data_IF_687032660881
#
_entry.id   IF_687032660881
#
_cell.length_a   1.000
_cell.length_b   1.000
_cell.length_c   1.000
_cell.angle_alpha   90.00
_cell.angle_beta   90.00
_cell.angle_gamma   90.00
#
_symmetry.space_group_name_H-M   'P 1'
#
loop_
_entity.id
_entity.type
_entity.pdbx_description
1 polymer ?
#
# COMPACT_ATOMS: atom_id res chain seq x y z
N UNK A 1 -32.34 -9.54 -29.80
CA UNK A 1 -31.02 -9.87 -29.03
C UNK A 1 -30.77 -8.16 -28.92
N UNK A 2 -30.33 -7.93 -27.79
CA UNK A 2 -29.83 -6.25 -27.78
C UNK A 2 -28.83 -5.58 -28.24
N UNK A 3 -28.72 -4.82 -28.76
CA UNK A 3 -27.73 -3.88 -29.01
C UNK A 3 -27.18 -3.14 -28.24
N UNK A 4 -26.67 -3.61 -26.99
CA UNK A 4 -25.76 -3.42 -25.40
C UNK A 4 -24.47 -3.99 -25.65
N UNK A 5 -23.66 -4.76 -26.13
CA UNK A 5 -22.38 -5.63 -26.05
C UNK A 5 -21.35 -4.58 -26.80
N UNK A 6 -20.94 -3.84 -26.99
CA UNK A 6 -19.88 -3.31 -27.95
C UNK A 6 -20.08 -1.97 -27.41
N UNK A 7 -19.78 -1.58 -26.00
CA UNK A 7 -18.43 -0.43 -25.34
C UNK A 7 -17.27 -0.48 -25.63
N UNK A 8 -16.76 -0.28 -26.48
CA UNK A 8 -15.37 0.05 -26.80
C UNK A 8 -14.72 0.56 -25.48
N UNK A 9 -13.92 -0.66 -24.95
CA UNK A 9 -13.10 -0.71 -24.03
C UNK A 9 -12.03 0.46 -23.69
N UNK A 10 -11.90 1.05 -25.02
CA UNK A 10 -10.78 2.60 -25.12
C UNK A 10 -10.89 3.56 -24.87
N UNK A 11 -12.76 3.99 -24.71
CA UNK A 11 -12.88 4.77 -23.88
C UNK A 11 -13.38 5.18 -22.78
N UNK A 12 -12.39 5.11 -21.67
CA UNK A 12 -12.25 5.55 -20.13
C UNK A 12 -11.77 6.35 -20.56
N UNK A 13 -11.67 7.74 -21.43
CA UNK A 13 -10.68 8.73 -20.58
C UNK A 13 -10.93 10.01 -19.43
N UNK A 14 -9.62 8.87 -18.86
CA UNK A 14 -9.58 9.75 -17.78
C UNK A 14 -9.09 11.00 -17.71
N UNK A 15 -10.51 11.72 -17.41
CA UNK A 15 -10.27 12.90 -16.70
C UNK A 15 -9.12 13.63 -16.18
N UNK A 16 -7.80 13.67 -16.52
CA UNK A 16 -6.39 14.02 -16.08
C UNK A 16 -6.61 15.37 -16.72
N UNK A 17 -6.83 16.23 -16.06
CA UNK A 17 -6.98 17.77 -16.03
C UNK A 17 -5.76 17.88 -16.63
N UNK A 18 -5.84 19.12 -17.75
CA UNK A 18 -5.11 19.00 -18.83
C UNK A 18 -3.17 19.87 -18.12
N UNK A 19 -2.95 19.78 -17.54
CA UNK A 19 -1.86 20.75 -17.06
C UNK A 19 -1.15 20.32 -16.26
N UNK A 20 -0.95 18.62 -15.97
CA UNK A 20 0.40 18.42 -14.88
C UNK A 20 1.02 17.28 -15.46
N UNK A 21 1.65 17.21 -17.07
CA UNK A 21 2.58 16.74 -17.51
C UNK A 21 3.80 16.62 -16.73
N UNK A 22 3.91 15.97 -15.80
CA UNK A 22 5.15 15.78 -14.77
C UNK A 22 6.26 15.03 -15.40
N UNK A 23 7.12 14.65 -15.26
CA UNK A 23 7.80 13.79 -16.36
C UNK A 23 7.46 11.97 -15.31
N UNK A 24 6.91 11.64 -15.69
CA UNK A 24 6.22 10.46 -15.23
C UNK A 24 7.07 9.30 -16.32
N UNK A 25 7.94 9.96 -17.40
CA UNK A 25 8.39 9.09 -18.39
C UNK A 25 9.82 8.54 -18.19
N UNK A 26 10.46 9.36 -17.03
CA UNK A 26 12.06 9.18 -16.60
C UNK A 26 12.04 8.82 -15.25
N UNK A 27 10.80 8.80 -14.56
CA UNK A 27 10.53 7.97 -13.27
C UNK A 27 10.26 6.77 -13.62
N UNK A 28 9.58 6.14 -14.68
CA UNK A 28 9.57 5.22 -14.86
C UNK A 28 10.17 4.17 -14.29
N UNK A 29 11.69 4.30 -14.83
CA UNK A 29 13.00 3.09 -15.07
C UNK A 29 13.34 2.67 -13.63
N UNK A 30 13.69 4.12 -13.02
CA UNK A 30 13.84 4.25 -11.50
C UNK A 30 12.59 3.16 -10.77
N UNK A 31 11.50 3.85 -10.71
CA UNK A 31 10.48 3.28 -9.78
C UNK A 31 10.56 1.52 -10.43
N UNK A 32 10.75 1.16 -11.42
CA UNK A 32 10.67 -0.73 -11.92
C UNK A 32 11.81 -1.24 -11.50
N UNK A 33 13.19 -0.55 -11.49
CA UNK A 33 14.34 -0.71 -10.59
C UNK A 33 13.45 -1.46 -9.35
N UNK A 34 13.20 -0.46 -8.64
CA UNK A 34 12.14 -0.61 -7.16
C UNK A 34 11.31 -1.40 -7.05
N UNK A 35 10.36 -1.70 -7.39
CA UNK A 35 9.74 -2.60 -8.18
C UNK A 35 9.79 -4.08 -8.00
N UNK A 36 10.67 -4.29 -8.96
CA UNK A 36 11.40 -5.44 -9.44
C UNK A 36 12.28 -5.70 -7.59
N UNK A 37 12.51 -4.83 -7.74
CA UNK A 37 13.37 -5.40 -6.22
C UNK A 37 12.51 -6.06 -4.72
N UNK A 38 11.15 -5.13 -4.84
CA UNK A 38 10.36 -4.89 -3.84
C UNK A 38 9.82 -6.68 -4.05
N UNK A 39 9.24 -6.75 -5.73
CA UNK A 39 8.93 -8.11 -5.89
C UNK A 39 9.76 -9.25 -5.40
N UNK A 40 10.94 -9.36 -5.43
CA UNK A 40 12.10 -10.08 -5.02
C UNK A 40 11.86 -10.09 -3.61
N UNK A 41 11.67 -9.37 -2.88
CA UNK A 41 12.05 -9.74 -1.28
C UNK A 41 10.46 -10.08 -1.15
N UNK A 42 9.72 -9.38 -1.41
CA UNK A 42 8.26 -10.10 -1.44
C UNK A 42 7.85 -11.91 -1.42
N UNK A 43 8.59 -12.07 -2.79
CA UNK A 43 8.76 -13.93 -3.33
C UNK A 43 9.59 -14.32 -2.01
N UNK A 44 10.70 -13.68 -1.63
CA UNK A 44 11.54 -14.48 -0.57
C UNK A 44 10.73 -14.82 0.58
N UNK A 45 10.01 -13.70 1.13
CA UNK A 45 9.43 -13.36 2.09
C UNK A 45 8.42 -14.24 2.80
N UNK A 46 7.70 -14.74 0.93
CA UNK A 46 6.31 -15.68 1.16
C UNK A 46 7.32 -17.27 1.29
N UNK A 47 8.10 -17.17 0.55
CA UNK A 47 8.87 -18.74 0.59
C UNK A 47 9.62 -18.81 1.26
N UNK A 48 10.32 -17.96 2.40
CA UNK A 48 10.57 -18.26 3.92
C UNK A 48 9.35 -18.51 4.84
N UNK A 49 8.11 -18.72 4.65
CA UNK A 49 7.27 -18.95 5.17
C UNK A 49 6.65 -17.80 6.17
N UNK A 50 6.16 -16.46 5.39
CA UNK A 50 5.98 -15.38 5.95
C UNK A 50 4.66 -15.31 5.35
N UNK A 51 3.37 -14.47 6.26
CA UNK A 51 2.52 -14.35 5.72
C UNK A 51 1.70 -13.19 5.66
N UNK A 52 0.93 -12.70 4.78
CA UNK A 52 0.82 -11.17 4.64
C UNK A 52 -1.01 -10.94 5.20
N UNK A 53 -1.20 -10.40 6.26
CA UNK A 53 -2.34 -10.41 6.82
C UNK A 53 -2.98 -8.74 6.26
N UNK A 54 -4.41 -9.01 6.33
CA UNK A 54 -5.32 -7.95 5.82
C UNK A 54 -5.92 -7.35 6.89
N UNK A 55 -5.48 -5.98 7.39
CA UNK A 55 -5.82 -4.89 7.83
C UNK A 55 -6.51 -4.06 7.51
N UNK A 56 -8.09 -4.59 8.32
CA UNK A 56 -8.98 -3.02 7.90
C UNK A 56 -8.93 -1.63 8.18
N UNK A 57 -9.32 -0.99 7.72
CA UNK A 57 -8.99 0.91 7.52
C UNK A 57 -9.04 1.77 8.72
N UNK A 58 -9.34 0.81 10.04
CA UNK A 58 -9.99 1.12 11.38
C UNK A 58 -9.48 0.26 12.38
N UNK A 59 -8.57 -0.29 11.99
CA UNK A 59 -7.83 -0.83 12.87
C UNK A 59 -6.53 0.19 13.90
N UNK A 60 -7.26 1.08 14.63
CA UNK A 60 -6.43 1.62 15.72
C UNK A 60 -6.10 0.76 16.68
N UNK A 61 -4.58 0.32 16.70
CA UNK A 61 -4.09 -0.76 17.86
C UNK A 61 -4.27 0.50 18.96
N UNK A 62 -4.94 -0.63 20.65
CA UNK A 62 -4.91 0.22 21.61
C UNK A 62 -3.69 1.09 22.21
N UNK A 63 -3.76 2.67 22.21
CA UNK A 63 -2.30 2.98 22.63
C UNK A 63 -2.29 2.50 23.63
N UNK A 64 -0.82 2.65 23.61
CA UNK A 64 0.20 2.03 24.64
C UNK A 64 0.03 2.82 26.33
N UNK A 65 -0.46 1.55 26.94
CA UNK A 65 -1.20 2.18 28.38
C UNK A 65 -0.07 2.77 28.97
N UNK A 66 -0.47 3.74 29.84
CA UNK A 66 0.74 4.34 30.94
C UNK A 66 0.95 3.74 31.84
N UNK A 67 2.65 3.23 31.89
CA UNK A 67 2.97 2.57 32.59
C UNK A 67 2.85 2.88 34.31
N UNK A 68 2.43 2.16 35.00
CA UNK A 68 1.91 1.97 36.53
C UNK A 68 2.90 2.45 36.88
N UNK A 69 3.32 3.82 37.42
CA UNK A 69 4.45 4.21 38.28
C UNK A 69 4.29 3.54 39.71
N UNK A 70 4.94 2.32 39.57
CA UNK A 70 5.41 1.37 41.50
C UNK A 70 6.84 1.78 41.81
N UNK A 71 7.47 3.17 41.31
CA UNK A 71 8.09 4.36 42.13
C UNK A 71 7.42 4.05 43.92
N UNK A 72 8.33 4.24 44.78
CA UNK A 72 7.63 4.19 45.88
C UNK A 72 7.05 3.27 46.93
N UNK A 73 6.15 2.55 46.37
CA UNK A 73 5.56 1.69 47.00
C UNK A 73 6.21 0.57 47.44
N UNK A 74 7.57 0.89 47.61
CA UNK A 74 8.43 -0.22 48.29
C UNK A 74 8.62 0.85 49.78
N UNK A 75 8.34 0.69 51.05
CA UNK A 75 8.95 1.08 52.20
C UNK A 75 10.57 1.03 52.39
N UNK A 76 11.05 1.86 51.81
CA UNK A 76 12.60 2.27 52.36
C UNK A 76 13.11 2.02 54.17
#
# INVERSE_FOLDING_TARGET
>A
MTDEDLMDSDDIDTVIDSDDSLPISDGVMSKEAERRRLQAEVEAFLARGGKIDEIPPNVVADPPKKPESNYGGQPI
#
